data_IF_925547217198
#
_entry.id   IF_925547217198
#
_cell.length_a   1.000
_cell.length_b   1.000
_cell.length_c   1.000
_cell.angle_alpha   90.00
_cell.angle_beta   90.00
_cell.angle_gamma   90.00
#
_symmetry.space_group_name_H-M   'P 1'
#
loop_
_entity.id
_entity.type
_entity.pdbx_description
1 polymer ?
#
# COMPACT_ATOMS: atom_id res chain seq x y z
N UNK A 1 3.48 -5.80 11.75
CA UNK A 1 4.93 -6.59 10.40
C UNK A 1 4.73 -7.44 10.23
N UNK A 2 4.13 -8.04 8.68
CA UNK A 2 4.27 -9.36 8.34
C UNK A 2 5.53 -10.08 7.96
N UNK A 3 5.80 -10.75 8.84
CA UNK A 3 6.80 -11.47 7.87
C UNK A 3 6.36 -12.36 7.08
N UNK A 4 7.00 -12.93 5.74
CA UNK A 4 6.95 -13.70 4.90
C UNK A 4 7.73 -14.57 4.78
N UNK A 5 7.73 -16.10 4.78
CA UNK A 5 8.58 -17.42 4.69
C UNK A 5 7.91 -17.57 3.63
N UNK A 6 8.93 -18.25 2.29
CA UNK A 6 8.50 -18.81 1.27
C UNK A 6 7.32 -18.56 0.01
N UNK A 7 7.75 -18.54 -1.04
CA UNK A 7 6.51 -18.25 -1.56
C UNK A 7 5.08 -18.86 -1.98
N UNK A 8 4.91 -20.35 -1.82
CA UNK A 8 3.75 -20.35 -1.24
C UNK A 8 2.66 -20.70 -0.11
N UNK A 9 3.56 -20.34 0.96
CA UNK A 9 3.12 -20.12 2.57
C UNK A 9 2.85 -18.33 2.28
N UNK A 10 3.50 -17.46 1.77
CA UNK A 10 3.09 -16.36 1.52
C UNK A 10 2.00 -15.58 0.85
N UNK A 11 0.93 -16.14 -0.26
CA UNK A 11 0.14 -16.14 -0.63
C UNK A 11 -1.07 -16.77 0.19
N UNK A 12 -0.88 -17.59 1.17
CA UNK A 12 -2.13 -17.57 1.94
C UNK A 12 -1.58 -16.69 3.18
N UNK A 13 -1.04 -16.62 3.53
CA UNK A 13 -0.46 -15.72 4.94
C UNK A 13 -1.30 -13.90 4.57
N UNK A 14 -1.10 -14.29 3.25
CA UNK A 14 -1.85 -12.63 2.46
C UNK A 14 -2.99 -12.88 2.53
N UNK A 15 -3.40 -14.00 2.17
CA UNK A 15 -5.10 -14.24 1.81
C UNK A 15 -6.00 -14.68 2.96
N UNK A 16 -5.01 -14.71 4.32
CA UNK A 16 -5.34 -14.71 5.49
C UNK A 16 -5.60 -13.53 6.27
N UNK A 17 -4.30 -12.88 6.10
CA UNK A 17 -4.27 -11.33 6.65
C UNK A 17 -5.29 -10.68 5.88
N UNK A 18 -5.94 -10.54 5.01
CA UNK A 18 -6.36 -9.57 4.40
C UNK A 18 -8.44 -10.24 4.57
N UNK A 19 -8.44 -11.46 4.93
CA UNK A 19 -9.38 -12.30 4.96
C UNK A 19 -10.05 -11.39 6.77
N UNK A 20 -8.73 -11.50 7.52
CA UNK A 20 -9.32 -10.80 8.88
C UNK A 20 -9.42 -9.35 8.74
N UNK A 21 -8.56 -8.67 8.35
CA UNK A 21 -8.41 -6.64 7.82
C UNK A 21 -10.40 -6.61 7.35
N UNK A 22 -10.70 -7.22 6.17
CA UNK A 22 -11.70 -7.48 6.25
C UNK A 22 -12.91 -7.62 6.91
N UNK A 23 -12.35 -8.64 7.73
CA UNK A 23 -13.87 -8.94 8.79
C UNK A 23 -13.84 -7.94 9.92
N UNK A 24 -12.31 -7.12 10.25
CA UNK A 24 -12.34 -6.35 11.10
C UNK A 24 -13.23 -4.82 10.75
N UNK A 25 -12.77 -4.47 9.49
CA UNK A 25 -12.99 -3.47 8.69
C UNK A 25 -14.59 -3.07 8.94
N UNK A 26 -15.43 -4.40 8.33
CA UNK A 26 -16.99 -4.43 8.36
C UNK A 26 -17.09 -4.27 10.04
N UNK A 27 -16.27 -4.40 11.13
CA UNK A 27 -17.16 -4.85 12.44
C UNK A 27 -16.52 -3.12 13.25
N UNK A 28 -15.61 -2.35 12.69
CA UNK A 28 -15.18 -1.37 13.05
C UNK A 28 -15.73 -0.03 12.36
N UNK A 29 -15.74 -0.34 11.12
CA UNK A 29 -17.06 0.40 9.89
C UNK A 29 -15.95 1.97 9.64
N UNK A 30 -15.28 1.93 9.98
CA UNK A 30 -14.54 3.04 9.69
C UNK A 30 -14.22 3.89 8.68
N UNK A 31 -14.02 5.45 8.61
CA UNK A 31 -14.16 6.45 7.46
C UNK A 31 -12.87 6.40 6.62
N UNK A 32 -11.71 5.84 7.27
CA UNK A 32 -10.75 6.06 6.46
C UNK A 32 -9.31 4.58 7.25
N UNK A 33 -8.66 4.44 6.11
CA UNK A 33 -7.76 3.18 6.53
C UNK A 33 -6.39 4.18 6.67
N UNK A 34 -5.42 4.01 7.65
CA UNK A 34 -4.10 4.33 7.82
C UNK A 34 -3.29 3.25 7.24
N UNK A 35 -2.32 2.81 6.26
CA UNK A 35 -1.23 1.78 6.33
C UNK A 35 -0.25 2.45 6.38
N UNK A 36 0.96 1.82 7.13
CA UNK A 36 2.26 2.13 6.97
C UNK A 36 2.66 0.88 6.34
N UNK A 37 4.21 0.83 4.91
CA UNK A 37 4.68 0.48 4.00
C UNK A 37 3.64 0.13 2.82
N UNK A 38 4.47 -0.38 1.33
CA UNK A 38 3.62 -0.03 0.42
C UNK A 38 2.83 -1.66 0.14
N UNK A 39 3.23 -2.71 0.46
CA UNK A 39 2.63 -4.01 0.82
C UNK A 39 1.42 -4.15 1.88
N UNK A 40 1.61 -3.29 2.90
CA UNK A 40 0.31 -3.11 3.60
C UNK A 40 -0.81 -2.48 2.76
N UNK A 41 -0.19 -0.89 2.87
CA UNK A 41 -1.27 -0.10 1.78
C UNK A 41 -1.76 -0.98 0.67
N UNK A 42 -1.22 -2.02 -0.19
CA UNK A 42 -1.79 -2.39 -1.20
C UNK A 42 -2.78 -3.43 -0.96
N UNK A 43 -2.59 -3.92 0.39
CA UNK A 43 -3.64 -4.99 0.85
C UNK A 43 -4.72 -4.44 1.57
N UNK A 44 -4.24 -3.05 1.82
CA UNK A 44 -5.53 -2.14 2.65
C UNK A 44 -6.06 -1.56 1.93
N UNK A 45 -5.58 -1.32 0.55
CA UNK A 45 -6.46 -0.65 -0.65
C UNK A 45 -7.52 -1.95 -1.37
N UNK A 46 -6.70 -3.31 -1.27
CA UNK A 46 -7.85 -4.02 -1.81
C UNK A 46 -9.17 -4.23 -1.93
N UNK A 47 -9.97 -3.77 -0.83
CA UNK A 47 -11.23 -3.79 -0.09
C UNK A 47 -12.14 -2.85 -0.91
N UNK A 48 -11.07 -1.74 -1.25
CA UNK A 48 -11.80 -0.81 -2.44
C UNK A 48 -13.39 -0.08 -2.13
N UNK A 49 -14.08 -0.29 -0.52
CA UNK A 49 -14.85 0.39 -0.24
C UNK A 49 -14.04 1.46 0.73
N UNK A 50 -13.61 1.28 1.83
CA UNK A 50 -12.74 2.20 2.99
C UNK A 50 -11.46 3.33 1.94
N UNK A 51 -11.31 4.33 1.84
CA UNK A 51 -10.08 5.40 1.12
C UNK A 51 -9.24 4.73 1.91
N UNK A 52 -8.07 4.81 1.80
CA UNK A 52 -6.76 4.67 2.22
C UNK A 52 -5.77 5.58 1.81
N UNK A 53 -5.12 5.91 3.47
CA UNK A 53 -4.42 6.74 3.13
C UNK A 53 -2.58 5.84 3.27
N UNK A 54 -1.28 6.09 2.69
CA UNK A 54 -0.34 4.84 2.55
C UNK A 54 0.97 5.84 2.74
N UNK A 55 1.45 5.42 4.29
CA UNK A 55 2.97 5.75 4.10
C UNK A 55 3.80 5.10 4.00
N UNK A 56 4.84 5.57 3.25
CA UNK A 56 6.17 4.83 2.70
C UNK A 56 7.23 5.02 3.53
N UNK A 57 8.40 4.43 4.36
CA UNK A 57 9.56 4.56 4.48
C UNK A 57 10.65 3.94 4.11
N UNK A 58 10.50 3.89 2.68
CA UNK A 58 12.16 3.62 2.35
C UNK A 58 12.34 2.33 1.73
N UNK A 59 12.43 1.02 2.82
CA UNK A 59 12.44 -0.05 2.76
C UNK A 59 11.43 -0.79 1.60
N UNK A 60 10.47 0.05 1.60
CA UNK A 60 9.21 -0.55 0.28
C UNK A 60 9.42 0.15 -0.80
N UNK A 61 10.16 0.94 -1.31
CA UNK A 61 10.44 1.67 -2.34
C UNK A 61 12.37 1.22 -3.22
N UNK A 62 12.76 0.90 -2.21
CA UNK A 62 14.19 0.90 -2.50
C UNK A 62 14.82 0.04 -3.04
N UNK A 63 13.91 -1.29 -2.90
CA UNK A 63 13.82 -2.50 -3.19
C UNK A 63 12.96 -2.72 -4.51
N UNK A 64 13.20 -3.27 -6.13
CA UNK A 64 12.82 -2.81 -7.33
C UNK A 64 11.75 -3.77 -6.48
N UNK A 65 11.77 -5.48 -6.22
CA UNK A 65 10.60 -6.12 -5.92
C UNK A 65 9.92 -5.59 -5.33
N UNK A 66 10.02 -4.83 -4.29
CA UNK A 66 8.35 -3.76 -3.29
C UNK A 66 8.31 -2.95 -4.09
N UNK A 67 9.17 -2.17 -4.77
CA UNK A 67 8.81 -1.20 -5.49
C UNK A 67 7.28 -1.20 -6.23
N UNK A 68 7.08 -2.17 -7.28
CA UNK A 68 5.89 -2.73 -7.76
C UNK A 68 4.91 -2.49 -6.89
N UNK A 69 4.85 -2.93 -5.85
CA UNK A 69 3.62 -3.21 -4.66
C UNK A 69 3.34 -1.72 -4.50
N UNK A 70 4.48 -1.11 -4.06
CA UNK A 70 4.37 0.43 -3.54
C UNK A 70 3.56 1.25 -4.63
N UNK A 71 3.88 0.97 -6.19
CA UNK A 71 3.70 1.85 -7.07
C UNK A 71 2.24 1.30 -7.25
N UNK A 72 1.42 0.05 -6.98
CA UNK A 72 0.23 0.04 -6.89
C UNK A 72 -0.70 0.51 -5.84
N UNK A 73 0.25 0.32 -4.34
CA UNK A 73 -0.48 1.24 -3.07
C UNK A 73 -0.91 2.40 -3.18
N UNK A 74 0.41 3.31 -3.98
CA UNK A 74 0.68 4.82 -4.33
C UNK A 74 -0.86 5.13 -4.93
N UNK A 75 -0.92 3.99 -6.20
CA UNK A 75 -1.91 4.50 -7.68
C UNK A 75 -3.30 4.54 -6.72
N UNK A 76 -3.53 3.43 -5.72
CA UNK A 76 -4.83 3.40 -5.53
C UNK A 76 -5.30 4.28 -4.17
N UNK A 77 -4.30 4.47 -3.52
CA UNK A 77 -4.43 4.86 -2.02
C UNK A 77 -5.43 6.47 -2.53
N UNK A 78 -6.23 6.81 -1.70
CA UNK A 78 -6.50 8.74 -1.63
C UNK A 78 -5.28 8.80 -1.27
N UNK A 79 -4.77 9.40 -0.95
CA UNK A 79 -3.11 10.28 -0.63
C UNK A 79 -2.56 9.02 -0.43
N UNK A 80 -1.05 9.92 -0.20
CA UNK A 80 0.24 9.16 -0.24
C UNK A 80 1.34 9.84 0.50
N UNK A 81 1.64 9.57 1.83
CA UNK A 81 2.51 10.46 3.07
C UNK A 81 4.58 9.53 2.46
N UNK A 82 4.86 10.29 1.98
CA UNK A 82 6.11 10.20 2.03
C UNK A 82 7.13 10.64 2.91
N UNK A 83 8.18 9.48 4.03
CA UNK A 83 8.61 9.99 4.92
C UNK A 83 10.55 10.56 4.67
N UNK A 84 11.04 10.32 3.26
CA UNK A 84 11.86 11.01 2.68
C UNK A 84 11.28 12.19 1.99
N UNK A 85 11.63 13.13 0.84
CA UNK A 85 11.52 14.14 0.14
C UNK A 85 11.31 13.21 -1.52
N UNK A 86 12.77 12.68 -1.63
CA UNK A 86 13.09 11.86 -2.78
C UNK A 86 12.13 10.86 -3.32
N UNK A 87 11.90 10.21 -2.56
CA UNK A 87 11.30 8.94 -2.18
C UNK A 87 9.93 8.93 -3.43
N UNK A 88 9.14 10.02 -3.46
CA UNK A 88 8.31 10.15 -4.56
C UNK A 88 8.75 10.36 -5.73
N UNK A 89 9.99 10.71 -6.26
CA UNK A 89 10.55 10.62 -7.39
C UNK A 89 10.85 9.39 -8.03
N UNK A 90 10.58 7.71 -7.52
CA UNK A 90 10.69 6.52 -8.03
C UNK A 90 9.56 6.35 -8.35
N UNK A 91 8.64 6.63 -7.86
CA UNK A 91 7.10 6.56 -8.73
C UNK A 91 6.52 7.49 -9.80
N UNK A 92 7.64 8.52 -10.70
CA UNK A 92 7.19 9.02 -11.63
C UNK A 92 7.74 7.76 -13.17
N UNK A 93 7.20 8.14 -13.91
CA UNK A 93 7.58 6.97 -15.24
C UNK A 93 7.77 7.86 -16.10
N UNK A 94 8.85 7.18 -16.77
CA UNK A 94 9.84 8.03 -17.50
C UNK A 94 9.15 9.80 -17.98
N UNK A 95 9.53 10.74 -17.56
CA UNK A 95 9.32 11.91 -17.84
C UNK A 95 7.70 12.37 -17.97
N UNK A 96 7.22 11.55 -17.16
CA UNK A 96 5.32 12.26 -16.68
C UNK A 96 5.19 12.21 -15.47
N UNK A 97 5.05 13.51 -14.71
CA UNK A 97 4.52 13.29 -13.24
C UNK A 97 2.89 12.95 -13.68
N UNK A 98 2.79 11.77 -12.80
CA UNK A 98 1.62 11.11 -12.63
C UNK A 98 0.87 12.08 -11.83
N UNK A 99 0.15 13.22 -12.40
CA UNK A 99 -0.68 14.24 -11.62
C UNK A 99 -1.83 13.41 -11.53
N UNK A 100 -2.16 13.05 -10.37
CA UNK A 100 -3.10 12.77 -9.58
C UNK A 100 -3.50 14.00 -9.06
N UNK A 101 -4.59 14.92 -9.54
CA UNK A 101 -5.38 15.91 -9.03
C UNK A 101 -6.08 15.48 -7.56
N UNK A 102 -5.38 15.18 -6.64
CA UNK A 102 -5.92 15.51 -5.22
C UNK A 102 -7.19 17.04 -5.84
N UNK A 103 -8.60 16.21 -5.76
CA UNK A 103 -9.51 17.43 -5.89
C UNK A 103 -10.46 17.20 -4.25
#
# INVERSE_FOLDING_TARGET
>A
MFFYSNNKKRLLELSFAFKIFVKNNKQNNPDLIHAHYGLSGLLANLQRKVPVVTTFHGSDIHDINDLKYSKWAHRLSLDSIFVEKNMRERFKKNGKMLLFLVV
#
